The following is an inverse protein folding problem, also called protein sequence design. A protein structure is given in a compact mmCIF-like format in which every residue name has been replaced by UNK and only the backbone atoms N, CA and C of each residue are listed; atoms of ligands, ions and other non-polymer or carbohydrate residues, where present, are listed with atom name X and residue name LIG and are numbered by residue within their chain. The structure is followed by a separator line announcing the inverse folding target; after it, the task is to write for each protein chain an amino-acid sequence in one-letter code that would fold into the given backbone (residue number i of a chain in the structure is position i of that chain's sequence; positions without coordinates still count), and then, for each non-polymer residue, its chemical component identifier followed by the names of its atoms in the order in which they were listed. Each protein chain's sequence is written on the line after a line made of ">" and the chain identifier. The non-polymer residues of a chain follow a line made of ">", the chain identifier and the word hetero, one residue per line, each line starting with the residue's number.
data_IF_673216628379
#
_entry.id   IF_673216628379
#
_cell.length_a   1.000
_cell.length_b   1.000
_cell.length_c   1.000
_cell.angle_alpha   90.00
_cell.angle_beta   90.00
_cell.angle_gamma   90.00
#
_symmetry.space_group_name_H-M   'P 1'
#
loop_
_entity.id
_entity.type
_entity.pdbx_description
1 polymer ?
#
# COMPACT_ATOMS: atom_id res chain seq x y z
N UNK A 1 38.93 -9.78 -23.54
CA UNK A 1 38.62 -8.95 -22.53
C UNK A 1 36.63 -8.22 -22.70
N UNK A 2 36.35 -8.38 -24.13
CA UNK A 2 35.82 -8.19 -25.27
C UNK A 2 34.13 -8.68 -24.59
N UNK A 3 34.29 -10.38 -24.56
CA UNK A 3 33.04 -11.55 -23.85
C UNK A 3 32.62 -10.80 -22.47
N UNK A 4 34.03 -10.12 -21.64
CA UNK A 4 33.11 -10.43 -20.18
C UNK A 4 32.49 -9.18 -20.11
N UNK A 5 32.37 -7.96 -21.12
CA UNK A 5 32.03 -6.40 -21.25
C UNK A 5 30.37 -6.87 -22.17
N UNK A 6 30.30 -7.93 -22.55
CA UNK A 6 29.24 -7.73 -23.38
C UNK A 6 28.34 -8.31 -22.56
N UNK A 7 28.81 -9.34 -21.63
CA UNK A 7 28.28 -10.40 -20.47
C UNK A 7 27.81 -8.99 -19.47
N UNK A 8 28.49 -8.28 -19.41
CA UNK A 8 28.17 -6.68 -18.11
C UNK A 8 26.90 -6.42 -18.65
N UNK A 9 27.18 -5.69 -20.03
CA UNK A 9 26.10 -4.91 -20.94
C UNK A 9 24.67 -5.29 -20.69
N UNK A 10 25.06 -6.71 -21.71
CA UNK A 10 23.81 -7.79 -21.40
C UNK A 10 22.92 -7.69 -19.97
N UNK A 11 23.55 -8.27 -18.88
CA UNK A 11 23.08 -8.24 -17.13
C UNK A 11 22.68 -6.40 -17.05
N UNK A 12 23.04 -5.47 -17.56
CA UNK A 12 22.48 -4.30 -17.24
C UNK A 12 21.14 -4.07 -17.87
N UNK A 13 20.78 -4.50 -19.07
CA UNK A 13 19.87 -4.64 -20.12
C UNK A 13 19.06 -5.16 -19.36
N UNK A 14 19.51 -6.10 -19.01
CA UNK A 14 18.05 -7.07 -18.42
C UNK A 14 18.06 -6.67 -16.93
N UNK A 15 18.66 -5.78 -16.68
CA UNK A 15 18.04 -5.28 -15.06
C UNK A 15 16.95 -3.95 -15.31
N UNK A 16 17.18 -2.88 -16.14
CA UNK A 16 16.69 -2.15 -16.58
C UNK A 16 15.54 -2.81 -17.11
N UNK A 17 15.27 -3.14 -18.11
CA UNK A 17 13.83 -3.79 -18.37
C UNK A 17 13.50 -4.41 -17.57
N UNK A 18 13.34 -5.45 -16.44
CA UNK A 18 12.93 -5.93 -15.36
C UNK A 18 12.32 -4.03 -14.45
N UNK A 19 12.95 -3.83 -14.25
CA UNK A 19 12.52 -2.54 -13.26
C UNK A 19 11.65 -1.65 -14.14
N UNK A 20 11.92 -1.46 -15.76
CA UNK A 20 10.60 -0.88 -16.09
C UNK A 20 9.43 -1.80 -16.30
N UNK A 21 9.70 -2.45 -16.56
CA UNK A 21 8.41 -3.76 -16.44
C UNK A 21 7.05 -3.65 -15.31
N UNK A 22 7.95 -3.20 -13.97
CA UNK A 22 7.27 -3.43 -12.85
C UNK A 22 6.73 -1.99 -12.35
N UNK A 23 7.37 -1.06 -12.78
CA UNK A 23 6.74 0.23 -12.65
C UNK A 23 5.76 0.21 -13.40
N UNK A 24 5.52 0.16 -14.71
CA UNK A 24 4.71 0.03 -15.65
C UNK A 24 3.23 -0.55 -15.43
N UNK A 25 3.60 -1.70 -14.47
CA UNK A 25 2.60 -2.72 -14.18
C UNK A 25 1.39 -1.43 -12.95
N UNK A 26 2.17 -0.95 -11.98
CA UNK A 26 1.77 -0.45 -11.03
C UNK A 26 1.11 1.23 -12.14
N UNK A 27 1.42 1.11 -13.01
CA UNK A 27 0.48 2.64 -13.46
C UNK A 27 -0.80 1.78 -14.54
N UNK A 28 -0.56 0.77 -15.03
CA UNK A 28 -1.55 0.46 -16.10
C UNK A 28 -2.30 -0.66 -15.56
N UNK A 29 -2.58 -1.00 -14.51
CA UNK A 29 -3.69 -1.91 -13.14
C UNK A 29 -3.10 -1.84 -12.13
N UNK A 30 -3.54 -0.75 -11.36
CA UNK A 30 -3.80 -0.78 -9.70
C UNK A 30 -4.91 -1.24 -9.41
N UNK A 31 -4.83 -2.42 -8.82
CA UNK A 31 -6.13 -3.33 -8.35
C UNK A 31 -5.57 -3.97 -7.08
N UNK A 32 -6.57 -4.01 -6.12
CA UNK A 32 -6.63 -4.43 -5.08
C UNK A 32 -7.57 -4.91 -4.95
N UNK A 33 -7.48 -6.45 -4.73
CA UNK A 33 -8.90 -7.49 -4.87
C UNK A 33 -9.72 -7.22 -5.74
N UNK A 34 -9.65 -6.88 -7.14
CA UNK A 34 -10.27 -6.64 -8.21
C UNK A 34 -11.14 -4.72 -7.93
N UNK A 35 -10.61 -4.31 -7.27
CA UNK A 35 -11.23 -3.00 -6.91
C UNK A 35 -9.46 -2.21 -7.89
N UNK A 36 -10.00 -1.52 -8.89
CA UNK A 36 -9.09 -0.56 -9.48
C UNK A 36 -9.39 0.68 -9.15
N UNK A 37 -7.89 1.57 -9.21
CA UNK A 37 -8.28 3.27 -9.44
C UNK A 37 -8.73 3.49 -10.47
N UNK A 38 -9.42 4.51 -10.04
CA UNK A 38 -9.94 5.26 -11.37
C UNK A 38 -11.59 4.53 -11.80
N UNK A 39 -12.14 3.89 -11.50
CA UNK A 39 -13.58 2.81 -11.67
C UNK A 39 -14.24 3.99 -10.90
N UNK A 40 -15.60 4.08 -12.00
CA UNK A 40 -16.48 4.58 -10.84
C UNK A 40 -16.93 3.75 -9.75
N UNK A 41 -17.43 5.05 -8.75
CA UNK A 41 -17.52 4.17 -7.09
C UNK A 41 -18.60 3.19 -7.08
N UNK A 42 -20.23 3.84 -8.39
CA UNK A 42 -21.02 3.15 -8.49
C UNK A 42 -20.91 1.51 -8.52
N UNK A 43 -19.75 1.43 -9.41
CA UNK A 43 -19.96 0.09 -9.77
C UNK A 43 -19.69 -0.83 -9.08
N UNK A 44 -19.20 -0.32 -7.59
CA UNK A 44 -18.40 -1.33 -6.24
C UNK A 44 -19.95 -1.05 -5.00
N UNK A 45 -20.62 -0.11 -5.32
CA UNK A 45 -21.48 0.40 -4.10
C UNK A 45 -22.07 -0.83 -3.37
N UNK A 46 -22.22 -1.93 -3.92
CA UNK A 46 -22.98 -3.34 -2.85
C UNK A 46 -21.26 -3.46 -2.10
N UNK A 47 -20.73 -3.33 -2.05
CA UNK A 47 -19.45 -3.57 -1.26
C UNK A 47 -19.34 -2.20 -0.16
N UNK A 48 -19.68 -1.19 -0.27
CA UNK A 48 -19.37 -0.51 0.69
C UNK A 48 -20.29 0.27 1.72
N UNK A 49 -19.87 0.66 2.58
CA UNK A 49 -20.77 1.19 3.53
C UNK A 49 -20.17 2.55 4.18
N UNK A 50 -20.86 3.67 3.94
CA UNK A 50 -20.36 5.37 3.62
C UNK A 50 -19.64 5.09 5.27
N UNK A 51 -18.82 5.75 5.33
CA UNK A 51 -17.60 6.39 6.65
C UNK A 51 -18.05 7.91 6.82
N UNK A 52 -17.60 8.61 5.98
CA UNK A 52 -17.19 10.31 6.13
C UNK A 52 -17.80 10.99 4.96
N UNK A 53 -17.63 12.20 4.35
CA UNK A 53 -16.90 13.29 3.49
C UNK A 53 -15.85 13.76 4.20
N UNK A 54 -14.79 14.20 3.92
CA UNK A 54 -13.77 15.45 4.28
C UNK A 54 -12.99 15.94 2.83
N UNK A 55 -12.96 17.43 3.14
CA UNK A 55 -12.15 17.92 2.11
C UNK A 55 -12.65 17.77 0.35
N UNK A 56 -13.40 17.31 -0.07
CA UNK A 56 -14.06 16.90 -1.05
C UNK A 56 -13.79 15.45 -1.53
N UNK A 57 -13.33 14.56 -0.51
CA UNK A 57 -13.22 12.93 -0.76
C UNK A 57 -14.28 12.82 0.17
N UNK A 58 -14.81 11.99 -0.74
CA UNK A 58 -15.99 10.81 0.17
C UNK A 58 -15.15 9.27 0.18
N UNK A 59 -15.43 8.80 1.79
CA UNK A 59 -14.51 7.81 2.25
C UNK A 59 -15.73 6.33 2.87
N UNK A 60 -15.60 5.01 2.05
CA UNK A 60 -16.31 4.30 2.85
C UNK A 60 -15.23 2.61 3.38
N UNK A 61 -15.60 2.16 4.06
CA UNK A 61 -15.48 1.22 4.61
C UNK A 61 -15.99 -0.36 3.98
N UNK A 62 -14.69 -1.05 3.70
CA UNK A 62 -15.04 -2.74 3.56
C UNK A 62 -14.60 -3.37 4.99
N UNK A 63 -16.04 -4.28 5.50
CA UNK A 63 -15.27 -5.13 6.09
C UNK A 63 -15.48 -6.58 5.68
N UNK A 64 -15.86 -7.04 5.06
CA UNK A 64 -16.06 -8.20 4.18
C UNK A 64 -14.61 -9.40 4.13
N UNK A 65 -14.56 -10.34 5.04
CA UNK A 65 -13.18 -11.06 5.16
C UNK A 65 -12.57 -10.92 3.98
N UNK A 66 -12.96 -11.40 2.89
CA UNK A 66 -12.76 -11.67 1.48
C UNK A 66 -11.54 -10.91 0.64
N UNK A 67 -12.05 -9.17 1.51
CA UNK A 67 -11.38 -8.14 1.37
C UNK A 67 -10.04 -7.83 2.33
N UNK A 68 -10.60 -8.13 3.42
CA UNK A 68 -9.61 -7.98 4.73
C UNK A 68 -8.52 -8.64 4.65
N UNK A 69 -7.79 -9.12 4.02
CA UNK A 69 -6.08 -9.47 4.28
C UNK A 69 -5.39 -8.98 2.37
N UNK A 70 -4.21 -8.55 3.26
CA UNK A 70 -2.93 -8.12 2.15
C UNK A 70 -2.02 -9.13 2.05
N UNK A 71 -1.71 -10.57 1.28
CA UNK A 71 -0.57 -11.28 0.97
C UNK A 71 -0.76 -12.24 2.12
N UNK A 72 -1.98 -12.75 2.24
CA UNK A 72 -2.17 -13.43 3.65
C UNK A 72 -2.36 -12.79 5.06
N UNK A 73 -1.80 -11.48 4.98
CA UNK A 73 -1.98 -10.58 6.57
C UNK A 73 -3.11 -10.52 6.56
N UNK A 74 -3.69 -10.40 7.72
CA UNK A 74 -5.36 -9.93 8.38
C UNK A 74 -5.40 -8.74 8.29
N UNK A 75 -6.21 -7.94 7.73
CA UNK A 75 -6.45 -5.98 8.16
C UNK A 75 -7.99 -6.06 8.41
N UNK A 76 -8.29 -5.60 9.73
CA UNK A 76 -9.23 -5.20 10.19
C UNK A 76 -10.66 -4.70 9.45
N UNK A 77 -10.15 -3.99 8.14
CA UNK A 77 -11.06 -3.24 7.27
C UNK A 77 -10.19 -2.98 5.91
N UNK A 78 -10.60 -2.55 5.42
CA UNK A 78 -10.49 -1.70 4.08
C UNK A 78 -11.11 -0.50 3.74
N UNK A 79 -10.09 0.61 3.73
CA UNK A 79 -10.98 1.77 3.26
C UNK A 79 -11.36 2.57 1.64
N UNK A 80 -11.88 2.39 1.13
CA UNK A 80 -12.04 2.66 -0.15
C UNK A 80 -12.20 4.62 0.20
N UNK A 81 -11.44 4.93 -0.70
CA UNK A 81 -11.52 6.90 -1.10
C UNK A 81 -11.92 6.94 -2.05
N UNK A 82 -13.17 8.12 -2.31
CA UNK A 82 -13.38 8.16 -4.19
C UNK A 82 -13.40 9.59 -3.79
N UNK A 83 -12.95 9.95 -5.45
CA UNK A 83 -13.05 11.93 -5.45
C UNK A 83 -13.96 11.70 -6.72
N UNK A 84 -14.82 12.85 -7.15
CA UNK A 84 -15.46 12.97 -8.40
C UNK A 84 -16.20 11.90 -9.10
N UNK A 85 -16.81 10.62 -7.92
CA UNK A 85 -17.32 9.61 -8.55
C UNK A 85 -16.44 8.31 -8.38
N UNK A 86 -14.98 8.75 -8.55
CA UNK A 86 -14.02 7.39 -8.94
C UNK A 86 -13.38 6.89 -7.42
N UNK A 87 -12.61 5.66 -7.61
CA UNK A 87 -12.07 5.08 -6.72
C UNK A 87 -10.46 5.80 -6.99
N UNK A 88 -10.36 6.58 -5.71
CA UNK A 88 -9.04 7.04 -5.76
C UNK A 88 -7.68 6.60 -4.75
N UNK A 89 -8.37 6.12 -3.67
CA UNK A 89 -7.70 5.56 -3.30
C UNK A 89 -8.25 4.23 -2.73
N UNK A 90 -6.96 2.99 -2.07
CA UNK A 90 -7.52 2.21 -1.55
C UNK A 90 -6.74 1.64 -0.27
N UNK A 91 -6.95 1.38 1.05
CA UNK A 91 -6.29 1.96 2.14
C UNK A 91 -6.53 0.23 3.06
N UNK A 92 -5.74 -0.93 2.94
CA UNK A 92 -5.99 -1.88 3.81
C UNK A 92 -5.47 -1.63 5.24
N UNK A 93 -6.03 -1.49 6.39
CA UNK A 93 -5.88 -1.20 7.30
C UNK A 93 -5.82 -2.61 8.73
N UNK A 94 -4.43 -2.32 9.60
CA UNK A 94 -4.73 -3.45 10.62
C UNK A 94 -4.83 -2.39 12.14
N UNK A 95 -5.16 -2.52 13.02
CA UNK A 95 -5.07 -1.61 14.40
C UNK A 95 -4.54 -2.50 15.37
N UNK A 96 -3.13 -2.55 15.81
CA UNK A 96 -2.85 -3.41 16.68
C UNK A 96 -2.51 -2.13 17.90
N UNK A 97 -3.61 -3.02 19.42
CA UNK A 97 -3.17 -1.91 20.97
C UNK A 97 -2.75 -2.93 21.75
N UNK A 98 -1.64 -2.87 22.19
CA UNK A 98 -0.98 -3.31 23.35
C UNK A 98 -2.39 -3.22 24.85
N UNK A 99 -2.32 -3.91 25.63
CA UNK A 99 -3.32 -4.49 26.58
C UNK A 99 -2.85 -4.42 27.34
N UNK A 100 -3.05 -4.67 29.12
CA UNK A 100 -2.65 -4.95 30.11
C UNK A 100 -2.01 -6.28 30.05
N UNK A 101 -2.81 -7.15 29.80
CA UNK A 101 -2.55 -8.81 29.86
C UNK A 101 -2.32 -9.14 28.40
N UNK A 102 -1.96 -8.50 27.53
CA UNK A 102 -1.26 -8.76 26.12
C UNK A 102 -0.47 -7.45 25.65
N UNK A 103 0.79 -7.28 26.11
CA UNK A 103 1.54 -6.46 25.75
C UNK A 103 2.25 -6.84 24.14
N UNK A 104 1.49 -5.81 23.70
CA UNK A 104 1.93 -5.45 21.82
C UNK A 104 3.47 -5.82 21.89
N UNK A 105 3.51 -7.19 21.23
CA UNK A 105 4.67 -7.47 20.55
C UNK A 105 4.87 -6.99 19.02
N UNK A 106 5.93 -6.21 19.09
CA UNK A 106 6.16 -5.48 17.92
C UNK A 106 6.56 -6.78 16.41
N UNK A 107 5.18 -7.20 15.63
CA UNK A 107 5.57 -8.19 14.61
C UNK A 107 6.12 -7.49 12.92
N UNK A 108 7.06 -7.22 13.08
CA UNK A 108 7.49 -7.09 12.08
C UNK A 108 7.33 -7.90 10.74
N UNK A 109 7.40 -8.91 10.92
CA UNK A 109 7.07 -10.21 9.93
C UNK A 109 6.16 -9.82 9.34
N UNK A 110 4.58 -9.01 9.72
CA UNK A 110 3.44 -8.86 8.91
C UNK A 110 4.16 -7.57 7.74
N UNK A 111 4.58 -6.56 8.29
CA UNK A 111 4.92 -5.76 7.01
C UNK A 111 6.00 -6.16 6.39
N UNK A 112 6.98 -7.61 6.53
CA UNK A 112 8.14 -8.05 5.85
C UNK A 112 7.07 -8.90 4.48
N UNK A 113 6.20 -9.54 5.13
CA UNK A 113 5.27 -10.48 4.45
C UNK A 113 4.79 -9.42 3.44
N UNK A 114 4.38 -8.56 3.62
CA UNK A 114 3.49 -7.66 2.45
C UNK A 114 4.31 -6.82 1.42
N UNK A 115 5.97 -6.21 2.02
CA UNK A 115 7.09 -6.00 1.55
C UNK A 115 7.37 -6.79 0.14
N UNK A 116 7.71 -8.46 0.74
CA UNK A 116 7.59 -9.38 -0.01
C UNK A 116 7.10 -9.73 -0.90
N UNK A 117 5.69 -9.84 -0.90
CA UNK A 117 4.61 -9.33 -2.21
C UNK A 117 5.04 -8.49 -2.88
N UNK A 118 4.88 -7.50 -2.71
CA UNK A 118 4.73 -6.12 -3.22
C UNK A 118 6.25 -5.94 -4.16
N UNK A 119 6.72 -6.45 -3.79
CA UNK A 119 8.50 -7.10 -4.54
C UNK A 119 7.96 -8.21 -5.46
N UNK A 120 7.50 -8.54 -5.23
CA UNK A 120 6.74 -10.21 -6.18
C UNK A 120 5.62 -9.64 -7.38
N UNK A 121 5.77 -8.25 -6.99
CA UNK A 121 4.60 -7.96 -7.69
C UNK A 121 4.56 -6.53 -8.95
N UNK A 122 5.91 -5.77 -8.21
CA UNK A 122 6.15 -4.50 -8.56
C UNK A 122 7.94 -4.37 -8.43
N UNK A 123 8.43 -5.36 -7.91
CA UNK A 123 10.08 -5.19 -8.32
C UNK A 123 10.38 -4.58 -7.01
N UNK A 124 11.98 -3.92 -6.92
CA UNK A 124 12.20 -3.47 -5.49
C UNK A 124 11.43 -1.67 -5.11
N UNK A 125 11.02 -1.59 -3.81
CA UNK A 125 10.44 -0.17 -3.66
C UNK A 125 11.29 0.70 -4.13
N UNK A 126 10.60 1.70 -4.31
CA UNK A 126 11.44 2.84 -5.29
C UNK A 126 12.03 4.08 -4.25
N UNK A 127 11.84 3.80 -2.85
CA UNK A 127 12.21 4.49 -1.89
C UNK A 127 11.45 4.05 -0.18
N UNK A 128 12.57 3.71 0.61
CA UNK A 128 11.81 3.15 1.91
C UNK A 128 11.47 4.53 2.57
N UNK A 129 10.51 4.52 3.37
CA UNK A 129 9.30 5.58 4.30
C UNK A 129 10.07 5.58 5.34
N UNK A 130 10.68 6.84 5.86
CA UNK A 130 10.79 7.20 7.36
C UNK A 130 10.07 8.29 7.64
N UNK A 131 9.93 8.82 8.48
CA UNK A 131 8.70 9.69 8.79
C UNK A 131 8.79 9.85 10.61
N UNK A 132 9.80 10.45 11.30
CA UNK A 132 9.39 10.69 12.72
C UNK A 132 8.61 12.09 12.93
N UNK A 133 7.54 12.02 13.90
CA UNK A 133 6.63 13.34 13.78
C UNK A 133 6.49 13.26 15.60
N UNK A 134 5.56 14.33 16.03
CA UNK A 134 5.62 14.70 17.27
C UNK A 134 3.84 13.72 18.03
N UNK A 135 3.42 12.86 16.30
CA UNK A 135 2.45 12.47 16.89
C UNK A 135 2.56 10.53 16.26
N UNK A 136 3.40 10.52 15.59
CA UNK A 136 3.74 9.21 15.07
C UNK A 136 5.24 9.36 14.40
N UNK A 137 5.71 8.08 14.78
CA UNK A 137 6.69 6.98 14.03
C UNK A 137 6.27 6.26 12.66
N UNK A 138 6.82 6.30 11.22
CA UNK A 138 6.05 5.88 10.70
C UNK A 138 7.90 5.43 9.90
N UNK A 139 7.80 4.13 9.57
CA UNK A 139 8.78 3.49 8.71
C UNK A 139 7.75 2.25 7.74
N UNK A 140 8.44 2.13 6.91
CA UNK A 140 7.62 1.61 5.17
C UNK A 140 8.57 1.35 4.46
N UNK A 141 7.93 1.08 2.88
CA UNK A 141 8.71 1.11 1.93
C UNK A 141 7.39 1.62 1.02
N UNK A 142 7.89 2.31 0.01
CA UNK A 142 6.74 2.99 -1.39
C UNK A 142 7.52 2.39 -2.62
N UNK A 143 6.69 2.15 -3.48
CA UNK A 143 6.55 2.00 -4.87
C UNK A 143 6.40 2.90 -5.73
N UNK A 144 6.66 4.13 -6.77
CA UNK A 144 6.21 4.84 -7.38
C UNK A 144 6.15 4.54 -8.49
N UNK A 145 5.09 5.06 -9.07
CA UNK A 145 4.93 5.53 -10.97
C UNK A 145 4.89 6.47 -11.42
N UNK A 146 4.71 6.91 -12.26
CA UNK A 146 4.14 8.15 -12.70
C UNK A 146 2.96 8.99 -12.41
N UNK A 147 1.78 8.52 -11.87
CA UNK A 147 0.56 8.69 -11.37
C UNK A 147 -0.17 7.71 -10.21
N UNK A 148 0.75 6.90 -10.12
CA UNK A 148 0.36 5.73 -9.48
C UNK A 148 1.52 5.34 -8.26
N UNK A 149 1.14 4.87 -7.05
CA UNK A 149 1.65 4.51 -6.02
C UNK A 149 1.17 3.41 -4.97
N UNK A 150 2.31 2.61 -4.59
CA UNK A 150 1.53 1.72 -3.19
C UNK A 150 2.47 1.59 -2.45
N UNK A 151 2.15 1.98 -1.18
CA UNK A 151 3.11 1.88 0.13
C UNK A 151 2.47 0.59 0.75
N UNK A 152 3.88 0.10 1.82
CA UNK A 152 3.06 -0.41 3.21
C UNK A 152 4.18 0.12 4.03
N UNK A 153 3.23 0.22 5.18
CA UNK A 153 3.96 0.85 6.60
C UNK A 153 3.65 0.65 8.02
N UNK A 154 4.39 1.45 9.07
CA UNK A 154 3.62 1.12 10.35
C UNK A 154 3.81 2.18 10.89
N UNK A 155 2.57 2.38 11.18
CA UNK A 155 2.35 3.66 12.07
C UNK A 155 2.95 3.62 13.75
N UNK A 156 4.02 4.19 14.61
CA UNK A 156 3.60 3.59 16.10
C UNK A 156 3.19 5.09 16.41
N UNK A 157 2.07 5.02 17.38
CA UNK A 157 1.43 5.82 18.03
C UNK A 157 1.93 6.00 19.56
N UNK A 158 3.11 6.91 20.12
CA UNK A 158 2.87 7.04 21.31
C UNK A 158 2.15 7.42 22.68
N UNK A 159 0.90 7.84 22.00
CA UNK A 159 -0.20 7.74 22.93
C UNK A 159 -1.19 6.15 22.96
N UNK A 160 -0.89 5.29 22.15
CA UNK A 160 -1.02 4.33 21.74
C UNK A 160 -0.23 3.32 22.49
N UNK A 161 -0.33 2.61 23.25
CA UNK A 161 0.90 1.68 22.98
C UNK A 161 0.42 0.32 21.95
N UNK A 162 0.84 0.81 20.89
CA UNK A 162 0.12 -0.56 19.65
C UNK A 162 0.66 0.22 18.43
N UNK A 163 0.67 -0.55 16.84
CA UNK A 163 0.78 0.47 15.95
C UNK A 163 -0.19 -0.14 14.94
N UNK A 164 -0.43 0.63 13.90
CA UNK A 164 -1.24 0.76 12.82
C UNK A 164 -0.04 0.41 11.86
N UNK A 165 -0.76 -1.03 11.01
CA UNK A 165 -0.21 -1.50 9.44
C UNK A 165 -1.25 -1.51 8.54
N UNK A 166 -0.67 -0.36 7.59
CA UNK A 166 -1.38 -0.34 6.70
C UNK A 166 -0.61 -0.30 5.16
N UNK A 167 -1.46 -1.14 4.32
CA UNK A 167 -1.12 -1.21 2.99
C UNK A 167 -1.95 -0.12 2.22
N UNK A 168 -1.43 0.76 1.24
CA UNK A 168 -2.25 1.94 0.61
C UNK A 168 -1.89 1.35 -0.96
N UNK A 169 -2.70 1.71 -1.55
CA UNK A 169 -2.43 1.99 -3.20
C UNK A 169 -3.27 3.33 -3.57
N UNK A 170 -2.68 4.14 -4.11
CA UNK A 170 -3.26 5.34 -4.72
C UNK A 170 -2.86 6.30 -5.63
N UNK A 171 -3.68 7.09 -5.93
CA UNK A 171 -3.07 8.06 -7.22
C UNK A 171 -1.60 8.98 -6.41
N UNK A 172 -0.94 9.17 -6.86
CA UNK A 172 0.30 10.18 -6.42
C UNK A 172 -0.10 11.54 -5.95
N UNK A 173 -1.18 11.93 -6.27
CA UNK A 173 -1.21 13.46 -6.15
C UNK A 173 -2.45 13.43 -4.87
N UNK A 174 -2.41 12.68 -4.52
CA UNK A 174 -3.02 12.69 -2.48
C UNK A 174 -2.51 13.75 -1.32
N UNK A 175 -3.00 14.88 -1.04
CA UNK A 175 -2.85 15.24 0.05
C UNK A 175 -4.40 15.25 0.67
N UNK A 176 -4.09 14.53 1.39
CA UNK A 176 -5.13 13.95 2.33
C UNK A 176 -5.01 15.16 3.64
#
# INVERSE_FOLDING_TARGET
>A
MLKKFFILLLLQVGIYNMYAQSVQRLETNPSFKGISIGIPINSIADKLTYERSVNGFTLYKITSANYCSVFNVRMDFVRVVAKDGKVHAIDAVRIVKATESSPTVFNADDLDVIKAGLISQYGEPTHGLREDTNQYNRFGYQWQANSKQVCCFMDFYGTFQGYKLQYSLSEFSLDY
#
